data_IF_849177562492
#
_entry.id   IF_849177562492
#
_cell.length_a   1.000
_cell.length_b   1.000
_cell.length_c   1.000
_cell.angle_alpha   90.00
_cell.angle_beta   90.00
_cell.angle_gamma   90.00
#
_symmetry.space_group_name_H-M   'P 1'
#
loop_
_entity.id
_entity.type
_entity.pdbx_description
1 polymer ?
#
# COMPACT_ATOMS: atom_id res chain seq x y z
N UNK A 1 46.41 -41.49 0.63
CA UNK A 1 45.99 -42.76 1.81
C UNK A 1 46.54 -42.09 2.90
N UNK A 2 45.39 -41.77 4.16
CA UNK A 2 45.13 -41.67 5.27
C UNK A 2 44.01 -41.22 6.20
N UNK A 3 43.44 -42.12 6.56
CA UNK A 3 42.14 -42.10 7.31
C UNK A 3 42.04 -41.69 8.74
N UNK A 4 40.72 -41.13 9.36
CA UNK A 4 40.32 -41.42 10.80
C UNK A 4 41.53 -39.95 11.64
N UNK A 5 40.21 -39.79 12.81
CA UNK A 5 39.34 -39.69 13.51
C UNK A 5 38.36 -38.56 13.65
N UNK A 6 37.16 -38.99 13.75
CA UNK A 6 36.12 -38.46 14.18
C UNK A 6 36.10 -38.66 15.66
N UNK A 7 36.23 -37.30 16.42
CA UNK A 7 35.53 -37.50 18.02
C UNK A 7 34.27 -36.51 18.08
N UNK A 8 33.57 -37.47 18.49
CA UNK A 8 31.80 -36.66 18.67
C UNK A 8 32.31 -35.63 20.06
N UNK A 9 31.71 -35.15 19.67
CA UNK A 9 31.30 -33.99 21.29
C UNK A 9 29.59 -33.18 20.79
N UNK A 10 28.87 -33.73 22.05
CA UNK A 10 27.51 -34.25 21.72
C UNK A 10 26.66 -32.91 22.04
N UNK A 11 25.29 -32.83 21.76
CA UNK A 11 24.29 -32.17 21.39
C UNK A 11 23.23 -30.83 21.92
N UNK A 12 23.59 -30.09 21.38
CA UNK A 12 22.64 -29.16 22.13
C UNK A 12 22.09 -27.54 21.14
N UNK A 13 21.18 -28.04 20.37
CA UNK A 13 20.17 -26.58 19.65
C UNK A 13 19.17 -27.46 19.80
N UNK A 14 18.39 -27.01 20.86
CA UNK A 14 16.89 -27.35 21.11
C UNK A 14 15.85 -27.01 20.00
N UNK A 15 15.01 -27.52 19.39
CA UNK A 15 13.33 -27.36 19.43
C UNK A 15 13.73 -25.62 18.85
N UNK A 16 13.57 -25.91 17.22
CA UNK A 16 12.37 -24.58 16.66
C UNK A 16 11.94 -25.50 15.27
N UNK A 17 11.61 -26.36 15.52
CA UNK A 17 10.82 -26.63 14.15
C UNK A 17 9.28 -27.06 14.83
N UNK A 18 8.58 -26.24 13.64
CA UNK A 18 7.09 -26.38 13.74
C UNK A 18 5.76 -25.95 14.57
N UNK A 19 6.12 -24.59 14.29
CA UNK A 19 4.52 -23.42 13.86
C UNK A 19 4.49 -22.79 12.79
N UNK A 20 4.08 -23.27 11.98
CA UNK A 20 3.18 -22.51 11.15
C UNK A 20 2.08 -21.40 11.97
N UNK A 21 2.81 -20.53 12.67
CA UNK A 21 1.99 -19.33 12.70
C UNK A 21 1.19 -18.79 11.21
N UNK A 22 0.49 -19.39 10.81
CA UNK A 22 -0.95 -18.93 10.26
C UNK A 22 -1.19 -17.26 11.31
N UNK A 23 -0.15 -16.63 10.54
CA UNK A 23 -1.15 -15.15 10.40
C UNK A 23 -1.85 -15.01 10.04
N UNK A 24 -3.41 -14.31 11.26
CA UNK A 24 -4.50 -13.97 10.63
C UNK A 24 -4.28 -12.89 9.28
N UNK A 25 -5.32 -13.25 8.36
CA UNK A 25 -5.16 -12.26 7.72
C UNK A 25 -5.72 -10.84 8.21
N UNK A 26 -5.23 -10.14 8.07
CA UNK A 26 -5.51 -8.65 8.93
C UNK A 26 -6.75 -7.89 8.45
N UNK A 27 -7.98 -8.76 8.73
CA UNK A 27 -9.54 -8.12 7.94
C UNK A 27 -9.47 -6.88 8.96
N UNK A 28 -8.48 -5.86 9.32
CA UNK A 28 -8.29 -4.65 9.32
C UNK A 28 -8.91 -4.41 8.28
N UNK A 29 -9.70 -2.62 7.75
CA UNK A 29 -9.90 -2.53 6.40
C UNK A 29 -8.29 -1.58 6.60
N UNK A 30 -8.10 -1.52 5.62
CA UNK A 30 -6.99 -0.89 5.25
C UNK A 30 -7.14 0.08 5.77
N UNK A 31 -6.23 0.88 6.54
CA UNK A 31 -6.64 2.40 7.60
C UNK A 31 -5.46 3.20 6.02
N UNK A 32 -5.20 2.71 5.39
CA UNK A 32 -4.52 3.56 4.36
C UNK A 32 -5.53 5.13 4.06
N UNK A 33 -5.19 6.15 4.73
CA UNK A 33 -6.17 7.41 4.46
C UNK A 33 -6.59 7.75 2.83
N UNK A 34 -7.59 8.16 3.02
CA UNK A 34 -8.12 8.51 1.77
C UNK A 34 -7.04 10.00 1.13
N UNK A 35 -6.66 10.45 1.75
CA UNK A 35 -5.69 12.02 1.60
C UNK A 35 -4.24 11.36 0.85
N UNK A 36 -3.85 10.25 1.54
CA UNK A 36 -2.49 9.31 0.71
C UNK A 36 -2.71 8.90 -0.36
N UNK A 37 -4.11 8.27 -0.75
CA UNK A 37 -4.47 7.86 -2.31
C UNK A 37 -4.24 8.87 -3.48
N UNK A 38 -5.03 10.25 -2.39
CA UNK A 38 -5.12 11.76 -3.57
C UNK A 38 -3.41 11.98 -3.45
N UNK A 39 -2.73 11.73 -2.59
CA UNK A 39 -1.33 12.47 -2.64
C UNK A 39 -0.42 11.22 -3.72
N UNK A 40 -1.39 10.01 -4.10
CA UNK A 40 -0.27 8.92 -4.90
C UNK A 40 -0.60 9.53 -6.33
N UNK A 41 -2.36 9.52 -6.52
CA UNK A 41 -2.51 10.01 -7.61
C UNK A 41 -1.91 11.81 -8.30
N UNK A 42 -2.42 12.35 -7.41
CA UNK A 42 -1.34 13.90 -7.58
C UNK A 42 0.08 13.55 -8.12
N UNK A 43 0.82 12.42 -7.75
CA UNK A 43 2.28 12.85 -8.08
C UNK A 43 2.10 11.88 -9.25
N UNK A 44 1.56 10.91 -9.44
CA UNK A 44 1.22 10.16 -10.54
C UNK A 44 1.13 11.24 -11.66
N UNK A 45 0.21 11.89 -11.66
CA UNK A 45 -0.58 13.10 -12.51
C UNK A 45 0.70 14.05 -12.65
N UNK A 46 1.53 14.22 -11.50
CA UNK A 46 2.75 14.95 -11.82
C UNK A 46 4.09 14.82 -13.06
N UNK A 47 3.99 13.26 -12.85
CA UNK A 47 5.30 12.78 -13.90
C UNK A 47 4.91 12.29 -14.88
N UNK A 48 3.64 12.10 -15.48
CA UNK A 48 2.96 11.63 -16.55
C UNK A 48 1.91 12.75 -17.25
N UNK A 49 1.27 13.65 -16.35
CA UNK A 49 0.66 14.84 -17.33
C UNK A 49 -0.84 14.14 -17.50
N UNK A 50 -1.64 12.99 -16.96
CA UNK A 50 -2.60 12.73 -17.60
C UNK A 50 -4.16 13.29 -16.54
N UNK A 51 -4.94 13.62 -17.26
CA UNK A 51 -5.98 14.44 -16.50
C UNK A 51 -7.31 13.27 -15.83
N UNK A 52 -7.30 12.02 -16.26
CA UNK A 52 -7.54 11.07 -15.91
C UNK A 52 -7.29 10.61 -13.85
N UNK A 53 -5.58 11.22 -13.79
CA UNK A 53 -5.22 10.81 -12.91
C UNK A 53 -5.66 11.75 -11.26
N UNK A 54 -5.65 12.85 -11.99
CA UNK A 54 -5.82 14.17 -11.83
C UNK A 54 -7.74 14.29 -11.10
N UNK A 55 -8.50 13.02 -11.86
CA UNK A 55 -9.71 12.88 -11.28
C UNK A 55 -10.04 11.82 -10.22
N UNK A 56 -8.99 11.07 -10.25
CA UNK A 56 -8.95 10.35 -9.65
C UNK A 56 -8.55 10.64 -8.30
N UNK A 57 -7.05 11.66 -8.18
CA UNK A 57 -6.78 12.13 -6.99
C UNK A 57 -8.10 13.43 -6.26
N UNK A 58 -8.47 14.00 -7.05
CA UNK A 58 -9.87 14.98 -6.46
C UNK A 58 -11.13 13.66 -5.71
N UNK A 59 -11.47 12.92 -6.22
CA UNK A 59 -12.26 11.77 -5.72
C UNK A 59 -11.58 11.65 -4.12
N UNK A 60 -10.69 10.93 -4.06
CA UNK A 60 -9.74 10.50 -3.11
C UNK A 60 -9.95 11.44 -2.35
N UNK A 61 -9.38 13.00 -2.87
CA UNK A 61 -9.59 14.03 -1.56
C UNK A 61 -10.69 14.64 -0.99
N UNK A 62 -11.86 14.57 -2.21
CA UNK A 62 -12.83 14.57 -1.35
C UNK A 62 -13.76 13.66 -0.29
N UNK A 63 -13.11 12.21 -0.42
CA UNK A 63 -13.20 11.45 0.46
C UNK A 63 -12.45 11.97 1.85
N UNK A 64 -11.56 12.20 1.88
CA UNK A 64 -10.96 12.63 2.83
C UNK A 64 -11.19 13.69 3.75
N UNK A 65 -11.73 14.72 2.87
CA UNK A 65 -12.19 16.41 3.57
C UNK A 65 -13.74 15.56 4.47
N UNK A 66 -14.31 14.75 3.59
CA UNK A 66 -15.46 14.34 4.54
C UNK A 66 -14.94 13.71 5.83
N UNK A 67 -13.93 12.83 5.99
CA UNK A 67 -13.51 12.66 7.48
C UNK A 67 -13.01 13.04 8.06
N UNK A 68 -11.78 14.02 8.20
CA UNK A 68 -10.59 14.60 8.91
C UNK A 68 -10.72 15.98 8.63
N UNK A 69 -11.53 16.60 7.78
CA UNK A 69 -11.31 18.37 7.18
C UNK A 69 -10.52 18.51 6.08
N UNK A 70 -10.49 19.86 5.46
CA UNK A 70 -9.87 20.35 4.42
C UNK A 70 -8.62 20.29 4.89
N UNK A 71 -8.34 21.06 5.94
CA UNK A 71 -6.94 21.78 6.03
C UNK A 71 -6.06 20.37 6.43
N UNK A 72 -6.71 19.52 6.71
CA UNK A 72 -5.89 18.08 7.19
C UNK A 72 -5.33 17.50 6.23
N UNK A 73 -6.62 17.29 5.55
CA UNK A 73 -6.27 16.51 4.02
C UNK A 73 -5.75 17.39 3.40
N UNK A 74 -5.12 18.71 2.98
CA UNK A 74 -4.07 19.35 2.04
C UNK A 74 -3.09 19.16 2.52
N UNK A 75 -2.89 19.43 3.91
CA UNK A 75 -1.60 18.95 4.55
C UNK A 75 -0.98 17.86 4.29
N UNK A 76 -2.11 16.55 4.22
CA UNK A 76 -1.75 15.40 4.16
C UNK A 76 -1.12 15.10 2.82
N UNK A 77 -1.86 15.60 1.29
CA UNK A 77 -1.42 15.39 -0.34
C UNK A 77 -0.14 16.46 -0.15
N UNK A 78 0.39 18.05 0.78
CA UNK A 78 1.01 18.15 0.53
C UNK A 78 2.83 17.92 0.61
N UNK A 79 2.15 16.83 2.19
CA UNK A 79 3.24 16.32 2.45
C UNK A 79 3.39 15.25 1.45
N UNK A 80 2.60 14.68 1.04
CA UNK A 80 3.44 13.27 0.44
C UNK A 80 3.51 13.42 -0.67
N UNK A 81 2.79 14.06 -1.56
CA UNK A 81 3.11 13.94 -2.91
C UNK A 81 4.48 14.19 -3.61
N UNK A 82 5.31 14.89 -2.96
CA UNK A 82 6.56 15.01 -3.42
C UNK A 82 7.37 13.26 -3.56
N UNK A 83 6.96 12.59 -2.43
CA UNK A 83 7.47 11.45 -2.06
C UNK A 83 6.91 10.25 -3.10
N UNK A 84 5.23 10.38 -3.51
CA UNK A 84 4.55 9.79 -4.41
C UNK A 84 5.23 10.28 -5.99
N UNK A 85 5.60 11.63 -6.27
CA UNK A 85 6.62 11.96 -7.66
C UNK A 85 7.80 11.33 -7.66
N UNK A 86 8.86 11.10 -6.26
CA UNK A 86 10.00 10.96 -6.43
C UNK A 86 10.18 8.81 -6.41
N UNK A 87 8.97 8.70 -5.87
CA UNK A 87 8.92 7.27 -6.05
C UNK A 87 8.23 6.87 -7.74
N UNK A 88 7.57 7.38 -8.63
CA UNK A 88 6.96 7.18 -9.53
C UNK A 88 8.15 7.78 -10.71
N UNK A 89 8.90 8.74 -10.21
CA UNK A 89 10.03 8.75 -10.94
C UNK A 89 11.01 7.96 -10.99
N UNK A 90 11.96 7.43 -10.16
CA UNK A 90 12.19 6.16 -9.95
C UNK A 90 11.79 4.89 -10.63
N UNK A 91 10.39 4.47 -10.64
CA UNK A 91 9.66 3.67 -11.60
C UNK A 91 10.19 3.89 -12.92
N UNK A 92 9.46 5.17 -13.84
CA UNK A 92 9.00 5.24 -14.76
C UNK A 92 10.42 5.26 -15.47
N UNK A 93 11.16 6.29 -15.10
CA UNK A 93 12.52 6.90 -15.54
C UNK A 93 13.99 6.56 -15.29
N UNK A 94 14.35 5.22 -14.02
CA UNK A 94 15.05 5.10 -14.00
C UNK A 94 15.18 3.57 -13.90
N UNK A 95 14.03 2.64 -13.53
CA UNK A 95 13.51 1.51 -14.18
C UNK A 95 14.13 1.05 -12.68
N UNK A 96 13.64 1.27 -11.40
CA UNK A 96 13.95 0.59 -10.43
C UNK A 96 12.68 -0.51 -10.00
N UNK A 97 13.04 -1.60 -10.15
CA UNK A 97 11.99 -2.70 -9.65
C UNK A 97 11.50 -2.45 -8.18
N UNK A 98 12.47 -2.02 -6.77
CA UNK A 98 11.86 -1.89 -5.95
C UNK A 98 11.07 -0.59 -5.55
N UNK A 99 11.15 0.27 -6.10
CA UNK A 99 10.28 1.51 -6.27
C UNK A 99 8.66 0.85 -7.66
N UNK A 100 8.95 -0.10 -8.29
CA UNK A 100 7.86 -0.73 -8.87
C UNK A 100 7.65 -1.54 -7.94
N UNK A 101 7.80 -2.25 -7.30
CA UNK A 101 7.32 -3.11 -6.02
C UNK A 101 5.91 -2.64 -5.10
N UNK A 102 7.16 -1.01 -4.51
CA UNK A 102 5.76 -0.53 -3.46
C UNK A 102 4.85 0.45 -4.52
N UNK A 103 5.12 0.38 -5.50
CA UNK A 103 4.50 1.92 -6.33
C UNK A 103 2.99 0.60 -6.71
N UNK A 104 2.90 -0.60 -7.26
CA UNK A 104 1.62 -1.50 -7.46
C UNK A 104 1.12 -2.22 -6.43
N UNK A 105 1.44 -1.90 -5.08
CA UNK A 105 1.23 -2.10 -3.97
C UNK A 105 0.78 -1.02 -3.23
N UNK A 106 0.96 -0.04 -3.17
CA UNK A 106 -0.06 1.50 -3.06
C UNK A 106 -1.08 1.40 -4.16
N UNK A 107 -0.33 1.54 -5.44
CA UNK A 107 -2.28 0.80 -6.55
C UNK A 107 -3.05 -0.27 -6.15
N UNK A 108 -2.59 -0.72 -5.49
CA UNK A 108 -3.51 -2.15 -4.71
C UNK A 108 -4.33 -1.49 -3.88
N UNK A 109 -3.39 -0.81 -2.82
CA UNK A 109 -4.58 -0.44 -1.47
C UNK A 109 -5.46 0.66 -1.90
N UNK A 110 -4.90 1.62 -2.89
CA UNK A 110 -5.59 2.49 -2.99
C UNK A 110 -7.25 1.79 -4.03
N UNK A 111 -6.35 0.88 -4.89
CA UNK A 111 -8.15 0.26 -5.84
C UNK A 111 -9.07 -0.47 -4.92
N UNK A 112 -8.52 -1.02 -4.09
CA UNK A 112 -9.57 -1.91 -2.46
C UNK A 112 -10.41 -0.47 -2.29
N UNK A 113 -10.00 1.24 -1.62
CA UNK A 113 -10.31 2.03 -0.99
C UNK A 113 -11.20 2.44 -1.99
N UNK A 114 -10.69 2.55 -3.25
CA UNK A 114 -11.76 3.04 -4.55
C UNK A 114 -13.32 1.91 -4.54
N UNK A 115 -12.88 1.33 -4.55
CA UNK A 115 -13.97 -0.05 -4.51
C UNK A 115 -14.92 0.01 -3.32
N UNK A 116 -14.25 0.22 -2.09
CA UNK A 116 -15.11 0.47 -0.94
C UNK A 116 -15.80 1.78 -1.25
N UNK A 117 -15.10 2.85 -1.20
CA UNK A 117 -15.81 4.08 -1.28
C UNK A 117 -17.02 4.11 -2.59
N UNK A 118 -16.91 3.52 -4.22
CA UNK A 118 -17.62 3.35 -4.83
C UNK A 118 -18.97 2.51 -3.76
N UNK A 119 -19.39 1.83 -3.08
CA UNK A 119 -19.71 0.67 -2.75
C UNK A 119 -20.46 1.68 -1.77
N UNK A 120 -20.26 2.30 -0.49
CA UNK A 120 -20.88 3.18 0.06
C UNK A 120 -21.62 4.48 -0.43
N UNK A 121 -21.71 5.01 -1.65
CA UNK A 121 -21.75 6.12 -2.17
C UNK A 121 -22.97 5.44 -2.98
N UNK A 122 -22.69 4.54 -3.27
CA UNK A 122 -24.43 3.74 -3.58
C UNK A 122 -25.15 3.03 -2.05
N UNK A 123 -25.21 3.14 -1.30
CA UNK A 123 -25.93 2.93 -0.21
C UNK A 123 -25.55 1.39 0.38
N UNK A 124 -24.79 0.87 0.01
CA UNK A 124 -24.29 0.00 0.62
C UNK A 124 -23.86 -0.41 2.51
N UNK A 125 -24.11 -1.52 2.56
CA UNK A 125 -23.24 -1.66 4.00
C UNK A 125 -22.39 -1.96 4.27
N UNK A 126 -20.86 -1.86 4.35
CA UNK A 126 -19.72 -2.36 4.87
C UNK A 126 -19.65 -4.02 5.51
N UNK A 127 -19.53 -4.82 4.65
CA UNK A 127 -19.60 -5.89 5.11
C UNK A 127 -20.98 -6.84 4.42
N UNK A 128 -21.81 -6.62 3.20
CA UNK A 128 -22.50 -7.39 3.20
C UNK A 128 -22.21 -7.53 1.54
N UNK A 129 -22.11 -8.75 1.26
CA UNK A 129 -22.22 -8.79 -0.56
C UNK A 129 -23.29 -8.33 -1.41
N UNK A 130 -22.92 -7.84 -2.26
CA UNK A 130 -24.16 -7.51 -3.23
C UNK A 130 -25.01 -8.59 -3.46
N UNK A 131 -26.28 -8.30 -3.63
CA UNK A 131 -27.20 -9.48 -3.60
C UNK A 131 -27.42 -9.25 -5.30
#
# INVERSE_FOLDING_TARGET
MRARALRSGAPLACLLAGLPLAAPADDRPSIYPPAHCAALWEGYADVLGDEGERALAARFRAASVRVIGEAETDRLIAERRPWMRDLLTAYVRDGDEQSEELFETLLRNCARLEGDLRFLEQGGIPGLPAR
#
